data_IF_775894184979
#
_entry.id   IF_775894184979
#
_cell.length_a   1.000
_cell.length_b   1.000
_cell.length_c   1.000
_cell.angle_alpha   90.00
_cell.angle_beta   90.00
_cell.angle_gamma   90.00
#
_symmetry.space_group_name_H-M   'P 1'
#
loop_
_entity.id
_entity.type
_entity.pdbx_description
1 polymer ?
#
# COMPACT_ATOMS: atom_id res chain seq x y z
N UNK A 1 25.53 7.15 -1.65
CA UNK A 1 25.11 5.35 -0.73
C UNK A 1 24.70 4.41 -1.49
N UNK A 2 25.51 2.98 -1.14
CA UNK A 2 24.64 1.96 -2.05
C UNK A 2 22.97 1.30 -1.54
N UNK A 3 22.21 1.49 -2.13
CA UNK A 3 21.12 1.51 -2.13
C UNK A 3 20.42 0.56 -3.00
N UNK A 4 19.78 -0.49 -2.40
CA UNK A 4 18.73 -1.62 -2.74
C UNK A 4 17.63 -1.48 -2.64
N UNK A 5 17.15 -1.42 -3.74
CA UNK A 5 15.49 -1.02 -4.33
C UNK A 5 14.76 -2.83 -4.76
N UNK A 6 14.01 -2.91 -3.46
CA UNK A 6 13.37 -4.28 -3.90
C UNK A 6 11.85 -4.19 -4.06
N UNK A 7 11.90 -4.69 -5.16
CA UNK A 7 10.38 -4.68 -5.55
C UNK A 7 9.82 -6.14 -6.13
N UNK A 8 8.71 -6.26 -7.26
CA UNK A 8 7.79 -7.71 -7.24
C UNK A 8 7.51 -8.23 -6.12
N UNK A 9 8.36 -9.56 -5.88
CA UNK A 9 7.26 -10.20 -4.86
C UNK A 9 5.93 -11.27 -5.64
N UNK A 10 5.59 -11.98 -4.42
CA UNK A 10 4.49 -12.25 -4.82
C UNK A 10 3.02 -11.74 -4.47
N UNK A 11 2.85 -10.97 -4.93
CA UNK A 11 1.54 -10.01 -4.85
C UNK A 11 0.81 -9.99 -5.94
N UNK A 12 -0.63 -9.44 -5.67
CA UNK A 12 -1.50 -8.69 -7.15
C UNK A 12 -1.09 -8.00 -7.68
N UNK A 13 -0.67 -6.97 -6.64
CA UNK A 13 0.10 -5.50 -7.46
C UNK A 13 1.94 -5.50 -7.64
N UNK A 14 2.05 -7.08 -7.67
CA UNK A 14 3.53 -6.74 -8.23
C UNK A 14 3.88 -6.09 -9.33
N UNK A 15 3.14 -5.77 -10.43
CA UNK A 15 3.64 -5.05 -11.48
C UNK A 15 3.62 -3.44 -11.10
N UNK A 16 2.56 -3.42 -10.06
CA UNK A 16 3.01 -1.94 -9.47
C UNK A 16 4.29 -1.81 -9.04
N UNK A 17 4.44 -2.74 -8.38
CA UNK A 17 5.53 -3.06 -7.04
C UNK A 17 7.20 -2.84 -9.02
N UNK A 18 6.97 -3.57 -9.41
CA UNK A 18 8.14 -3.46 -10.42
C UNK A 18 8.11 -1.72 -10.87
N UNK A 19 6.91 -1.32 -10.86
CA UNK A 19 7.25 0.24 -12.07
C UNK A 19 7.69 1.01 -10.86
N UNK A 20 6.88 1.12 -9.68
CA UNK A 20 7.54 2.11 -8.58
C UNK A 20 9.05 1.69 -8.75
N UNK A 21 9.27 0.73 -8.07
CA UNK A 21 10.79 0.57 -7.99
C UNK A 21 11.48 0.66 -8.97
N UNK A 22 11.10 0.34 -10.77
CA UNK A 22 11.89 0.65 -11.87
C UNK A 22 12.47 2.71 -11.84
N UNK A 23 11.01 3.32 -11.02
CA UNK A 23 11.15 4.67 -11.14
C UNK A 23 11.59 5.39 -10.04
N UNK A 24 11.91 4.85 -9.29
CA UNK A 24 12.67 5.61 -7.59
C UNK A 24 13.98 4.93 -8.03
N UNK A 25 14.35 3.81 -8.47
CA UNK A 25 15.83 3.21 -8.69
C UNK A 25 16.61 4.55 -10.12
N UNK A 26 15.81 4.77 -11.09
CA UNK A 26 16.50 6.11 -11.57
C UNK A 26 16.62 6.83 -11.36
N UNK A 27 15.30 7.62 -10.29
CA UNK A 27 15.35 8.94 -9.48
C UNK A 27 16.23 9.17 -8.82
N UNK A 28 16.87 7.76 -7.80
CA UNK A 28 17.51 8.14 -7.03
C UNK A 28 19.33 7.56 -7.93
N UNK A 29 19.31 6.94 -8.75
CA UNK A 29 20.39 6.93 -9.58
C UNK A 29 20.52 8.67 -10.44
N UNK A 30 19.70 9.14 -10.88
CA UNK A 30 19.70 10.73 -11.20
C UNK A 30 20.48 11.72 -10.17
N UNK A 31 20.34 11.29 -9.13
CA UNK A 31 20.92 11.97 -7.82
C UNK A 31 22.05 11.43 -7.12
N UNK A 32 23.00 10.90 -7.55
CA UNK A 32 24.09 10.17 -7.86
C UNK A 32 24.33 9.06 -6.98
N UNK A 33 23.22 8.07 -6.07
CA UNK A 33 23.22 6.90 -5.73
C UNK A 33 23.67 6.00 -6.45
N UNK A 34 24.62 4.97 -6.06
CA UNK A 34 24.79 3.56 -6.31
C UNK A 34 23.55 2.40 -5.92
N UNK A 35 22.64 2.52 -7.38
CA UNK A 35 21.23 1.92 -6.83
C UNK A 35 21.22 0.59 -8.04
N UNK A 36 20.90 -0.20 -7.10
CA UNK A 36 20.58 -1.58 -7.93
C UNK A 36 18.82 -1.92 -7.65
N UNK A 37 17.99 -2.42 -8.94
CA UNK A 37 16.82 -2.85 -8.45
C UNK A 37 16.65 -4.47 -8.41
N UNK A 38 15.92 -4.62 -7.47
CA UNK A 38 15.78 -6.40 -7.22
C UNK A 38 14.44 -6.79 -7.54
N UNK A 39 14.40 -8.24 -7.91
CA UNK A 39 12.70 -8.29 -7.64
C UNK A 39 13.10 -9.58 -6.12
N UNK A 40 12.44 -9.50 -5.45
CA UNK A 40 12.14 -9.72 -4.48
C UNK A 40 11.75 -11.48 -4.29
N UNK A 41 10.99 -11.77 -5.17
CA UNK A 41 10.63 -13.06 -5.61
C UNK A 41 11.64 -14.07 -6.41
N UNK A 42 12.00 -13.23 -7.49
CA UNK A 42 13.15 -14.11 -8.37
C UNK A 42 14.15 -13.94 -8.06
N UNK A 43 14.82 -12.57 -6.87
CA UNK A 43 16.48 -13.14 -6.66
C UNK A 43 17.19 -12.48 -7.49
N UNK A 44 18.70 -12.65 -7.12
CA UNK A 44 19.70 -12.45 -8.53
C UNK A 44 19.63 -13.78 -9.57
N UNK A 45 19.71 -13.10 -10.60
CA UNK A 45 19.66 -14.41 -11.99
C UNK A 45 21.02 -14.51 -11.98
N UNK A 46 21.82 -16.34 -12.30
CA UNK A 46 22.86 -16.07 -12.27
C UNK A 46 24.02 -15.54 -12.94
N UNK A 47 23.58 -14.96 -14.02
CA UNK A 47 24.25 -13.45 -14.38
C UNK A 47 24.77 -12.63 -14.23
N UNK A 48 23.83 -12.02 -12.84
CA UNK A 48 24.19 -10.71 -12.34
C UNK A 48 24.83 -11.44 -10.71
N UNK A 49 25.83 -11.19 -10.63
CA UNK A 49 26.94 -11.02 -9.42
C UNK A 49 26.56 -9.79 -8.28
N UNK A 50 26.70 -9.59 -7.41
CA UNK A 50 26.09 -8.29 -6.64
C UNK A 50 26.41 -7.16 -6.72
N UNK A 51 28.18 -7.16 -7.49
CA UNK A 51 28.45 -5.55 -7.88
C UNK A 51 27.58 -5.34 -9.27
N UNK A 52 27.31 -6.15 -10.25
CA UNK A 52 27.14 -5.46 -11.19
C UNK A 52 25.58 -5.41 -11.23
N UNK A 53 24.90 -5.66 -10.42
CA UNK A 53 23.49 -5.02 -10.02
C UNK A 53 23.15 -3.73 -10.09
N UNK A 54 24.22 -3.27 -9.29
CA UNK A 54 24.16 -1.48 -9.00
C UNK A 54 24.67 -0.64 -10.60
N UNK A 55 24.88 -1.27 -11.68
CA UNK A 55 25.10 -0.91 -12.80
C UNK A 55 24.28 -1.81 -14.00
N UNK A 56 23.74 -2.28 -13.65
CA UNK A 56 22.70 -3.09 -14.64
C UNK A 56 21.76 -2.34 -15.49
N UNK A 57 20.88 -2.23 -16.39
CA UNK A 57 19.80 -1.47 -16.91
C UNK A 57 18.60 -1.60 -16.00
N UNK A 58 18.04 -0.73 -16.35
CA UNK A 58 16.51 -1.19 -15.59
C UNK A 58 15.68 -1.36 -17.05
N UNK A 59 14.90 -2.82 -16.83
CA UNK A 59 14.01 -3.71 -17.44
C UNK A 59 13.20 -2.68 -17.80
N UNK A 60 12.74 -2.63 -19.20
CA UNK A 60 12.16 -1.79 -20.08
C UNK A 60 10.72 -2.05 -19.54
N UNK A 61 10.24 -3.54 -19.45
CA UNK A 61 9.09 -3.97 -19.06
C UNK A 61 8.87 -3.79 -17.76
N UNK A 62 9.53 -3.20 -16.53
CA UNK A 62 8.77 -2.97 -15.82
C UNK A 62 8.49 -1.60 -15.46
N UNK A 63 8.65 -0.13 -16.73
CA UNK A 63 8.46 0.58 -16.54
C UNK A 63 6.80 0.47 -16.95
N UNK A 64 6.20 -0.02 -16.85
CA UNK A 64 4.75 -0.23 -17.35
C UNK A 64 4.19 -1.41 -16.87
N UNK A 65 2.97 -0.69 -16.26
CA UNK A 65 1.81 -1.66 -15.35
C UNK A 65 1.02 -2.31 -16.51
N UNK A 66 0.93 -3.72 -16.09
CA UNK A 66 -0.16 -4.48 -16.94
C UNK A 66 -1.86 -4.51 -16.31
N UNK A 67 -2.51 -4.42 -17.46
CA UNK A 67 -3.54 -3.81 -17.18
C UNK A 67 -4.64 -5.09 -16.54
N UNK A 68 -3.83 -6.01 -16.33
CA UNK A 68 -4.12 -7.50 -15.36
C UNK A 68 -3.37 -7.81 -14.30
N UNK A 69 -3.89 -8.06 -13.32
CA UNK A 69 -3.39 -8.74 -12.30
C UNK A 69 -2.69 -10.02 -12.47
N UNK A 70 -1.40 -10.27 -12.27
CA UNK A 70 -0.37 -11.06 -12.40
C UNK A 70 -1.65 -12.55 -11.66
N UNK A 71 -1.41 -13.98 -12.96
CA UNK A 71 -1.27 -15.25 -11.94
C UNK A 71 -0.22 -15.40 -10.99
N UNK A 72 -0.92 -15.83 -9.92
CA UNK A 72 0.49 -16.00 -8.61
C UNK A 72 0.26 -17.54 -8.31
N UNK A 73 -0.39 -18.42 -8.79
CA UNK A 73 0.06 -19.71 -8.84
C UNK A 73 0.75 -19.82 -10.63
N UNK A 74 0.84 -19.54 -11.07
CA UNK A 74 1.55 -19.60 -12.53
C UNK A 74 2.99 -19.03 -11.95
N UNK A 75 3.00 -17.70 -11.43
CA UNK A 75 4.38 -16.85 -10.40
C UNK A 75 4.53 -17.87 -9.82
N UNK A 76 4.65 -18.87 -8.64
CA UNK A 76 4.86 -19.40 -7.69
C UNK A 76 5.52 -20.38 -8.78
N UNK A 77 4.97 -21.19 -9.62
CA UNK A 77 5.00 -22.41 -10.00
C UNK A 77 6.37 -22.06 -10.89
N UNK A 78 6.59 -21.03 -11.52
CA UNK A 78 7.99 -20.64 -12.04
C UNK A 78 9.40 -20.81 -11.30
N UNK A 79 9.46 -20.89 -10.09
CA UNK A 79 10.27 -21.16 -9.14
C UNK A 79 10.41 -22.22 -8.12
N UNK A 80 11.16 -23.37 -8.17
CA UNK A 80 11.43 -24.03 -7.00
C UNK A 80 11.10 -23.92 -5.48
N UNK A 81 11.09 -24.36 -4.66
CA UNK A 81 11.00 -24.33 -3.43
C UNK A 81 9.84 -23.49 -2.40
N UNK A 82 9.47 -23.34 -1.07
CA UNK A 82 8.48 -22.66 -0.52
C UNK A 82 8.87 -21.78 -0.44
N UNK A 83 10.25 -20.48 -0.62
CA UNK A 83 10.27 -19.31 -0.33
C UNK A 83 10.00 -18.26 -0.95
N UNK A 84 9.42 -17.44 -0.44
CA UNK A 84 8.67 -16.15 -1.03
C UNK A 84 9.89 -15.44 -1.49
N UNK A 85 11.26 -15.53 -0.76
CA UNK A 85 12.61 -14.66 -1.22
C UNK A 85 13.33 -15.10 -2.21
N UNK A 86 13.58 -14.75 -2.92
CA UNK A 86 14.55 -15.44 -4.26
C UNK A 86 15.89 -15.52 -3.48
N UNK A 87 17.10 -15.97 -4.64
CA UNK A 87 18.19 -16.17 -4.03
C UNK A 87 19.15 -14.66 -4.01
N UNK A 88 19.97 -14.62 -2.82
CA UNK A 88 21.00 -13.74 -3.42
C UNK A 88 20.13 -12.24 -2.22
N UNK A 89 18.83 -12.26 -2.43
CA UNK A 89 17.92 -10.68 -2.21
C UNK A 89 18.71 -10.84 -0.44
N UNK A 90 19.07 -11.65 0.57
CA UNK A 90 19.18 -11.37 1.60
C UNK A 90 20.82 -11.23 1.87
N UNK A 91 21.50 -11.75 1.21
CA UNK A 91 22.81 -11.15 0.97
C UNK A 91 23.03 -9.91 0.80
N UNK A 92 22.43 -9.29 -0.84
CA UNK A 92 22.21 -8.02 -1.45
C UNK A 92 21.82 -6.58 -0.12
N UNK A 93 20.56 -7.19 0.55
CA UNK A 93 20.10 -6.76 1.38
C UNK A 93 21.11 -6.13 2.65
N UNK A 94 22.16 -7.10 2.88
CA UNK A 94 22.98 -6.71 4.09
C UNK A 94 24.32 -6.46 3.87
N UNK A 95 24.35 -6.32 2.17
CA UNK A 95 25.39 -5.42 1.57
C UNK A 95 25.26 -3.92 1.27
N UNK A 96 23.91 -3.53 1.59
CA UNK A 96 23.36 -2.37 0.81
C UNK A 96 23.23 -1.31 2.55
N UNK A 97 23.38 0.12 2.17
CA UNK A 97 23.50 0.88 3.42
C UNK A 97 21.93 1.18 3.50
N UNK A 98 20.89 0.83 2.80
CA UNK A 98 19.78 0.64 3.05
C UNK A 98 19.11 0.08 1.54
N UNK A 99 17.91 -0.39 2.35
CA UNK A 99 16.95 -1.03 1.01
C UNK A 99 15.89 -0.24 1.47
N UNK A 100 15.68 0.28 -0.03
CA UNK A 100 14.18 1.04 -0.24
C UNK A 100 12.82 0.09 -0.75
N UNK A 101 12.01 -0.28 0.32
CA UNK A 101 11.16 -0.98 -0.01
C UNK A 101 10.07 -0.23 -0.94
N UNK A 102 9.85 -1.02 -2.22
CA UNK A 102 9.25 -0.54 -3.63
C UNK A 102 8.33 -1.86 -3.47
N UNK A 103 7.91 -2.30 -2.41
CA UNK A 103 6.63 -3.63 -2.29
C UNK A 103 5.34 -2.86 -2.26
N UNK A 104 4.69 -4.32 -2.40
CA UNK A 104 3.10 -3.53 -2.55
C UNK A 104 2.46 -4.98 -2.12
N UNK A 105 0.88 -4.80 -1.49
CA UNK A 105 0.40 -5.90 -1.00
C UNK A 105 1.22 -6.82 0.10
N UNK A 106 1.14 -8.27 -0.08
CA UNK A 106 1.44 -9.42 0.88
C UNK A 106 3.14 -9.27 0.54
N UNK A 107 3.78 -9.66 1.23
CA UNK A 107 4.93 -10.05 1.75
C UNK A 107 5.79 -8.50 1.93
N UNK A 108 5.19 -6.91 1.86
CA UNK A 108 5.92 -6.29 1.54
C UNK A 108 5.09 -5.22 2.52
N UNK A 109 3.83 -4.83 2.90
CA UNK A 109 3.15 -4.16 3.67
C UNK A 109 2.98 -4.80 4.81
N UNK A 110 3.22 -5.96 4.80
CA UNK A 110 2.37 -7.11 5.95
C UNK A 110 3.41 -7.28 7.29
N UNK A 111 4.32 -6.71 7.35
CA UNK A 111 5.47 -6.83 8.61
C UNK A 111 6.46 -8.04 8.14
N UNK A 112 6.48 -8.49 7.40
CA UNK A 112 6.97 -10.15 7.03
C UNK A 112 8.69 -9.18 6.66
N UNK A 113 8.99 -8.86 5.49
CA UNK A 113 10.06 -8.46 4.67
C UNK A 113 10.55 -7.26 5.76
N UNK A 114 9.95 -6.54 6.59
CA UNK A 114 10.65 -5.56 7.58
C UNK A 114 11.50 -6.82 8.82
N UNK A 115 10.96 -7.23 9.44
CA UNK A 115 10.98 -8.13 10.46
C UNK A 115 12.28 -9.58 10.03
N UNK A 116 12.72 -9.58 8.57
CA UNK A 116 13.58 -10.27 8.12
C UNK A 116 15.26 -9.33 8.34
N UNK A 117 14.78 -8.14 7.83
CA UNK A 117 15.45 -6.99 7.40
C UNK A 117 16.04 -6.44 8.89
N UNK A 118 14.91 -6.32 9.67
CA UNK A 118 15.39 -6.25 11.48
C UNK A 118 16.19 -7.34 12.22
N UNK A 119 16.31 -8.53 11.64
CA UNK A 119 17.05 -9.69 12.19
C UNK A 119 18.09 -9.57 11.67
N UNK A 120 18.56 -9.40 10.27
CA UNK A 120 19.52 -8.99 9.44
C UNK A 120 20.52 -7.47 10.38
N UNK A 121 19.56 -6.80 10.97
CA UNK A 121 20.46 -5.54 10.90
C UNK A 121 20.52 -4.68 10.05
N UNK A 122 19.77 -4.81 8.95
CA UNK A 122 19.62 -3.55 7.79
C UNK A 122 19.04 -2.51 7.72
N UNK A 123 19.22 -1.73 7.45
CA UNK A 123 18.08 -0.33 7.32
C UNK A 123 17.25 -0.46 5.94
N UNK A 124 16.24 -0.08 6.21
CA UNK A 124 15.19 0.11 5.05
C UNK A 124 13.82 1.58 5.55
N UNK A 125 13.73 1.35 4.24
CA UNK A 125 12.53 2.64 4.05
C UNK A 125 11.11 1.96 4.66
N UNK A 126 10.43 3.43 5.39
CA UNK A 126 8.91 3.34 5.73
C UNK A 126 8.69 2.72 7.55
N UNK A 127 7.98 2.29 7.69
CA UNK A 127 7.67 1.53 8.73
C UNK A 127 8.09 0.33 9.17
N UNK A 128 8.32 -0.22 10.67
CA UNK A 128 8.67 -1.11 10.75
C UNK A 128 7.98 -2.35 10.61
N UNK A 129 8.01 -3.34 11.11
CA UNK A 129 7.39 -4.42 11.27
C UNK A 129 5.97 -4.70 11.99
N UNK A 130 5.69 -4.07 13.02
CA UNK A 130 4.48 -4.30 13.90
C UNK A 130 3.64 -3.45 13.33
N UNK A 131 4.39 -2.37 12.91
CA UNK A 131 3.19 -0.92 12.16
C UNK A 131 2.50 -1.54 11.20
N UNK A 132 3.74 -2.01 10.41
CA UNK A 132 3.14 -2.53 8.85
C UNK A 132 2.16 -3.87 9.03
N UNK A 133 2.49 -4.42 10.09
CA UNK A 133 1.23 -6.17 9.96
C UNK A 133 -0.25 -5.32 10.80
N UNK A 134 0.04 -4.19 11.74
CA UNK A 134 -1.27 -3.54 12.02
C UNK A 134 -1.90 -2.78 10.74
N UNK A 135 -1.45 -1.97 10.34
CA UNK A 135 -2.21 -1.72 9.15
C UNK A 135 -2.42 -2.75 7.95
N UNK A 136 -2.10 -3.38 7.70
CA UNK A 136 -2.49 -4.75 6.53
C UNK A 136 -3.84 -5.20 7.39
N UNK A 137 -3.87 -5.35 8.56
CA UNK A 137 -5.14 -5.68 9.44
C UNK A 137 -5.91 -4.91 9.22
N UNK A 138 -7.22 -4.60 8.30
CA UNK A 138 -8.13 -3.65 8.45
C UNK A 138 -9.07 -3.91 9.79
N UNK A 139 -9.03 -4.54 10.65
CA UNK A 139 -9.92 -5.02 11.62
C UNK A 139 -8.84 -4.77 12.61
N UNK A 140 -8.05 -5.39 13.00
CA UNK A 140 -7.00 -4.67 13.76
C UNK A 140 -6.58 -2.98 14.09
N UNK A 141 -6.23 -2.78 12.87
CA UNK A 141 -6.44 -0.94 12.70
C UNK A 141 -7.62 -0.31 12.95
N UNK A 142 -8.97 -1.08 12.63
CA UNK A 142 -10.22 -0.06 13.04
C UNK A 142 -10.13 -0.22 14.71
N UNK A 143 -10.06 -1.18 15.47
CA UNK A 143 -10.35 -1.14 16.94
C UNK A 143 -9.16 -0.41 17.62
N UNK A 144 -7.72 -0.28 16.76
CA UNK A 144 -6.90 0.73 17.74
C UNK A 144 -7.40 2.14 17.57
N UNK A 145 -8.06 2.74 16.49
CA UNK A 145 -8.27 3.74 16.30
C UNK A 145 -9.89 3.92 16.49
N UNK A 146 -10.39 3.29 17.04
CA UNK A 146 -11.59 3.66 17.56
C UNK A 146 -11.79 4.50 18.41
N UNK A 147 -12.62 5.33 18.21
CA UNK A 147 -13.16 6.20 19.74
C UNK A 147 -11.76 7.49 19.03
N UNK A 148 -10.85 7.71 18.89
CA UNK A 148 -9.99 8.67 17.96
C UNK A 148 -10.40 9.58 17.09
N UNK A 149 -10.64 8.51 15.82
CA UNK A 149 -10.96 8.71 14.80
C UNK A 149 -12.15 8.25 13.90
N UNK A 150 -13.07 8.44 13.35
CA UNK A 150 -14.19 8.18 12.98
C UNK A 150 -14.13 7.20 12.24
N UNK A 151 -14.15 5.96 11.79
CA UNK A 151 -14.02 4.37 10.77
C UNK A 151 -15.90 4.29 10.91
N UNK A 152 -16.24 3.50 9.59
CA UNK A 152 -17.50 3.22 9.45
C UNK A 152 -17.85 2.08 10.06
N UNK A 153 -19.15 1.82 10.74
CA UNK A 153 -19.36 0.89 11.48
C UNK A 153 -19.02 -0.79 11.24
N UNK A 154 -18.56 -1.90 11.75
CA UNK A 154 -17.84 -2.81 10.87
C UNK A 154 -18.37 -3.79 11.81
N UNK A 155 -18.11 -5.55 11.50
CA UNK A 155 -17.85 -6.47 11.85
C UNK A 155 -16.95 -7.22 11.13
N UNK A 156 -16.38 -8.11 11.78
CA UNK A 156 -15.17 -9.13 11.29
C UNK A 156 -16.06 -10.28 11.32
N UNK A 157 -16.10 -11.21 10.35
CA UNK A 157 -16.71 -12.42 9.75
C UNK A 157 -15.81 -13.52 9.30
N UNK A 158 -15.73 -14.72 9.81
CA UNK A 158 -14.93 -15.58 9.04
C UNK A 158 -16.49 -16.26 7.88
N UNK A 159 -16.20 -15.62 6.66
CA UNK A 159 -17.32 -15.92 5.66
C UNK A 159 -17.04 -17.93 5.09
N UNK A 160 -18.29 -18.49 5.08
CA UNK A 160 -18.02 -20.28 4.56
C UNK A 160 -19.56 -20.16 4.16
N UNK A 161 -19.19 -21.31 3.31
CA UNK A 161 -20.47 -21.48 2.40
C UNK A 161 -21.67 -21.99 3.37
N UNK A 162 -21.62 -22.25 4.47
CA UNK A 162 -22.98 -22.90 5.04
C UNK A 162 -23.33 -21.41 6.25
N UNK A 163 -22.37 -20.30 6.20
CA UNK A 163 -23.28 -19.67 7.01
C UNK A 163 -23.45 -18.15 6.45
N UNK A 164 -23.44 -18.38 4.70
CA UNK A 164 -23.71 -16.88 4.44
C UNK A 164 -25.04 -16.73 4.24
N UNK A 165 -26.38 -17.58 4.83
CA UNK A 165 -27.27 -17.45 4.63
C UNK A 165 -28.10 -16.50 6.07
N UNK A 166 -27.01 -17.19 7.32
CA UNK A 166 -27.29 -16.43 8.51
C UNK A 166 -26.50 -14.75 7.93
N UNK A 167 -25.13 -14.78 7.66
CA UNK A 167 -24.56 -13.34 7.35
C UNK A 167 -25.90 -12.59 6.39
N UNK A 168 -26.54 -12.86 5.66
CA UNK A 168 -27.39 -12.34 4.73
C UNK A 168 -28.44 -11.93 5.75
N UNK A 169 -28.97 -12.51 6.40
CA UNK A 169 -30.44 -12.42 7.08
C UNK A 169 -30.27 -10.89 8.07
N UNK A 170 -28.89 -10.97 9.18
CA UNK A 170 -28.80 -9.79 9.89
C UNK A 170 -27.81 -9.06 9.40
N UNK A 171 -27.46 -8.80 8.11
CA UNK A 171 -26.67 -7.81 7.45
C UNK A 171 -27.63 -6.62 7.01
N UNK A 172 -27.84 -5.35 7.82
CA UNK A 172 -28.30 -4.23 6.95
C UNK A 172 -27.59 -3.36 5.83
N UNK A 173 -28.08 -3.28 4.68
CA UNK A 173 -27.82 -2.71 3.34
C UNK A 173 -28.18 -1.45 3.30
N UNK A 174 -27.39 -0.48 2.70
CA UNK A 174 -25.73 -1.35 2.23
C UNK A 174 -25.03 -1.48 2.65
N UNK A 175 -23.97 -2.01 2.52
CA UNK A 175 -22.30 -2.39 2.68
C UNK A 175 -21.62 -2.52 2.02
N UNK A 176 -20.32 -2.39 2.84
CA UNK A 176 -19.14 -2.75 2.00
C UNK A 176 -18.39 -3.73 2.65
N UNK A 177 -18.75 -5.23 1.58
CA UNK A 177 -17.63 -6.86 1.77
C UNK A 177 -16.36 -6.39 1.34
N UNK A 178 -15.40 -6.40 2.61
CA UNK A 178 -13.83 -6.72 1.70
C UNK A 178 -13.04 -7.65 2.48
N UNK A 179 -12.12 -8.15 1.84
CA UNK A 179 -11.15 -8.95 2.64
C UNK A 179 -10.56 -8.16 3.69
N UNK A 180 -9.94 -9.13 4.98
CA UNK A 180 -9.82 -8.40 6.05
C UNK A 180 -7.86 -7.80 5.79
N UNK A 181 -7.33 -8.00 5.15
CA UNK A 181 -6.30 -7.72 4.72
C UNK A 181 -5.54 -8.06 3.40
N UNK A 182 -6.17 -6.93 2.55
CA UNK A 182 -5.85 -6.91 0.77
C UNK A 182 -5.89 -5.55 0.30
N UNK A 183 -5.13 -5.57 -0.73
CA UNK A 183 -4.67 -3.81 -1.36
C UNK A 183 -6.01 -3.96 -2.54
N UNK A 184 -5.51 -3.02 -3.06
CA UNK A 184 -6.01 -2.32 -4.88
C UNK A 184 -7.13 -2.80 -5.03
N UNK A 185 -8.23 -2.16 -3.69
CA UNK A 185 -9.62 -2.64 -3.60
C UNK A 185 -9.34 -4.14 -4.37
N UNK A 186 -8.73 -4.84 -4.33
CA UNK A 186 -8.98 -6.68 -4.93
C UNK A 186 -10.01 -7.08 -3.85
N UNK A 187 -11.43 -7.71 -4.07
CA UNK A 187 -11.96 -8.71 -3.32
C UNK A 187 -13.29 -7.68 -2.39
N UNK A 188 -13.05 -5.91 -2.65
CA UNK A 188 -14.09 -5.03 -2.38
C UNK A 188 -15.37 -4.85 -3.18
N UNK A 189 -16.65 -5.15 -2.09
CA UNK A 189 -18.01 -5.01 -2.65
C UNK A 189 -18.62 -3.98 -2.21
N UNK A 190 -19.39 -3.43 -3.00
CA UNK A 190 -20.37 -2.18 -2.25
C UNK A 190 -21.81 -2.99 -2.56
N UNK A 191 -22.41 -3.64 -1.73
CA UNK A 191 -23.71 -4.07 -1.63
C UNK A 191 -24.91 -3.50 -1.31
N UNK A 192 -25.51 -2.98 -2.15
CA UNK A 192 -26.89 -2.51 -1.62
C UNK A 192 -28.10 -3.70 -1.72
N UNK A 193 -28.12 -4.17 -2.66
CA UNK A 193 -29.00 -4.99 -2.49
C UNK A 193 -29.05 -6.54 -2.44
N UNK A 194 -29.43 -7.52 -1.82
CA UNK A 194 -29.18 -8.85 -1.76
C UNK A 194 -28.35 -9.60 -2.37
N UNK A 195 -28.80 -9.78 -3.63
CA UNK A 195 -28.49 -10.52 -4.76
C UNK A 195 -26.75 -10.16 -4.60
N UNK A 196 -26.45 -8.87 -4.87
CA UNK A 196 -24.97 -8.20 -4.45
C UNK A 196 -24.56 -8.49 -3.33
N UNK A 197 -24.93 -8.61 -2.01
CA UNK A 197 -24.49 -9.37 -0.67
C UNK A 197 -23.98 -10.62 -0.94
N UNK A 198 -25.23 -11.44 -1.12
CA UNK A 198 -24.60 -13.30 -1.87
C UNK A 198 -23.24 -13.11 -2.51
N UNK A 199 -23.35 -12.77 -3.64
CA UNK A 199 -22.02 -12.82 -4.44
C UNK A 199 -20.53 -12.04 -4.01
N UNK A 200 -20.51 -11.34 -2.93
CA UNK A 200 -19.45 -10.45 -2.01
C UNK A 200 -18.73 -11.55 -1.19
N UNK A 201 -19.97 -12.17 -0.42
CA UNK A 201 -19.51 -12.79 0.31
C UNK A 201 -19.41 -14.14 -0.20
N UNK A 202 -19.54 -15.27 -1.70
CA UNK A 202 -19.16 -16.22 -2.02
C UNK A 202 -17.92 -16.24 -2.54
N UNK A 203 -17.60 -14.47 -3.04
CA UNK A 203 -16.13 -14.39 -3.72
C UNK A 203 -15.32 -14.04 -2.38
N UNK A 204 -15.72 -13.93 -1.16
CA UNK A 204 -15.24 -13.60 -0.05
C UNK A 204 -14.51 -15.34 0.67
N UNK A 205 -15.23 -15.89 0.67
CA UNK A 205 -15.00 -17.80 0.92
C UNK A 205 -14.00 -17.81 -0.26
N UNK A 206 -13.70 -17.58 -1.27
CA UNK A 206 -12.90 -18.02 -2.35
C UNK A 206 -11.69 -17.28 -2.06
N UNK A 207 -12.11 -15.98 -1.51
CA UNK A 207 -10.24 -15.15 -1.07
C UNK A 207 -9.63 -15.62 0.61
N UNK A 208 -10.24 -16.95 1.16
CA UNK A 208 -9.65 -17.35 2.44
C UNK A 208 -10.82 -16.57 3.81
N UNK A 209 -12.06 -16.55 3.01
CA UNK A 209 -13.08 -16.16 4.23
C UNK A 209 -12.83 -15.18 5.02
N UNK A 210 -11.78 -14.72 5.73
CA UNK A 210 -11.91 -13.43 6.87
C UNK A 210 -12.29 -12.23 6.05
N UNK A 211 -13.52 -11.97 6.56
CA UNK A 211 -13.73 -10.24 5.86
C UNK A 211 -14.44 -9.28 7.03
N UNK A 212 -14.48 -8.39 6.55
CA UNK A 212 -14.96 -6.72 7.10
C UNK A 212 -16.34 -6.44 6.21
N UNK A 213 -17.27 -7.01 6.71
CA UNK A 213 -18.66 -6.40 6.81
C UNK A 213 -18.73 -4.40 7.23
N UNK A 214 -18.60 -3.97 6.53
CA UNK A 214 -18.90 -2.39 7.10
C UNK A 214 -19.50 -1.22 6.36
N UNK A 215 -20.50 -0.79 7.41
CA UNK A 215 -21.56 0.09 6.86
C UNK A 215 -21.27 1.23 5.75
N UNK A 216 -21.68 1.22 4.05
CA UNK A 216 -21.83 2.13 3.42
C UNK A 216 -21.54 3.68 3.39
N UNK A 217 -20.07 4.61 3.59
CA UNK A 217 -20.77 5.66 3.72
C UNK A 217 -20.78 6.42 2.44
N UNK A 218 -21.67 7.31 1.70
CA UNK A 218 -21.50 8.17 0.83
C UNK A 218 -21.10 9.25 1.13
N UNK A 219 -20.03 9.84 0.39
CA UNK A 219 -19.07 10.93 0.56
C UNK A 219 -18.25 10.97 -0.81
N UNK A 220 -17.30 11.93 -0.66
CA UNK A 220 -16.22 11.82 -1.48
C UNK A 220 -14.78 10.85 -0.89
N UNK A 221 -13.98 10.06 -1.94
CA UNK A 221 -12.96 9.66 -1.86
C UNK A 221 -12.23 11.00 -1.34
N UNK A 222 -11.33 11.04 -0.38
CA UNK A 222 -10.15 11.89 -0.28
C UNK A 222 -8.72 11.03 0.34
N UNK A 223 -8.14 10.82 -0.05
CA UNK A 223 -6.31 10.62 0.50
C UNK A 223 -5.68 11.65 0.75
N UNK A 224 -4.42 11.14 2.20
CA UNK A 224 -3.19 12.17 2.17
C UNK A 224 -2.73 11.25 3.17
N UNK A 225 -1.21 12.07 2.46
CA UNK A 225 -0.12 11.24 3.04
C UNK A 225 0.39 11.89 4.36
N UNK A 226 1.21 11.15 4.86
CA UNK A 226 1.67 11.32 6.00
C UNK A 226 3.14 11.24 5.78
N UNK A 227 3.72 12.47 6.12
CA UNK A 227 5.38 12.14 5.85
C UNK A 227 6.17 12.68 7.11
N UNK A 228 6.44 12.37 7.82
CA UNK A 228 7.03 12.61 9.23
C UNK A 228 5.92 12.63 10.36
N UNK A 229 6.30 13.86 10.44
CA UNK A 229 5.24 14.55 11.68
C UNK A 229 3.91 15.40 10.77
N UNK A 230 3.72 15.07 10.07
CA UNK A 230 2.84 16.29 9.12
C UNK A 230 1.90 15.89 8.20
N UNK A 231 0.76 15.94 7.86
CA UNK A 231 -0.01 15.36 6.94
C UNK A 231 0.30 16.49 5.41
N UNK A 232 0.43 15.43 4.42
CA UNK A 232 0.05 16.66 2.60
C UNK A 232 -0.74 17.11 2.65
N UNK A 233 -1.26 17.86 1.41
CA UNK A 233 -2.11 18.46 1.36
C UNK A 233 -2.89 17.55 0.89
N UNK A 234 -4.03 17.44 0.86
CA UNK A 234 -4.60 16.16 0.13
C UNK A 234 -4.96 16.09 -1.00
N UNK A 235 -5.37 14.29 -1.39
CA UNK A 235 -5.83 14.58 -2.77
C UNK A 235 -7.48 13.74 -3.17
N UNK A 236 -8.32 14.19 -3.74
CA UNK A 236 -9.41 13.61 -3.94
C UNK A 236 -9.45 12.95 -5.21
N UNK A 237 -10.09 11.58 -5.16
CA UNK A 237 -10.42 10.46 -6.70
C UNK A 237 -11.68 10.75 -6.59
N UNK A 238 -11.66 10.93 -8.18
CA UNK A 238 -13.15 11.05 -8.94
C UNK A 238 -13.25 10.12 -9.85
N UNK A 239 -13.56 8.84 -9.59
CA UNK A 239 -13.71 7.73 -10.54
C UNK A 239 -14.72 8.15 -11.38
N UNK A 240 -14.37 7.85 -13.07
CA UNK A 240 -14.64 8.20 -14.12
C UNK A 240 -16.40 7.35 -13.99
N UNK A 241 -16.41 5.74 -13.30
CA UNK A 241 -17.51 4.88 -13.75
C UNK A 241 -17.10 3.91 -12.49
N UNK A 242 -18.02 3.49 -11.92
CA UNK A 242 -18.27 3.17 -10.60
C UNK A 242 -17.61 3.56 -9.60
N UNK A 243 -16.44 2.50 -8.71
CA UNK A 243 -15.73 3.21 -7.65
C UNK A 243 -14.21 2.68 -7.71
N UNK A 244 -13.27 3.44 -7.28
CA UNK A 244 -11.93 3.29 -7.21
C UNK A 244 -11.10 1.44 -7.11
N UNK A 245 -11.63 1.25 -7.97
CA UNK A 245 -11.40 -0.37 -7.94
C UNK A 245 -9.57 -0.51 -8.37
N UNK A 246 -9.11 -1.92 -8.76
CA UNK A 246 -7.73 -2.08 -9.52
C UNK A 246 -7.62 -1.47 -10.86
N UNK A 247 -8.66 -1.62 -11.83
CA UNK A 247 -8.47 -1.11 -13.37
C UNK A 247 -8.53 0.69 -13.23
N UNK A 248 -9.62 1.03 -12.34
CA UNK A 248 -9.50 2.50 -12.04
C UNK A 248 -8.01 3.10 -11.12
N UNK A 249 -7.38 2.65 -10.55
CA UNK A 249 -6.02 2.57 -9.98
C UNK A 249 -5.01 3.12 -11.00
N UNK A 250 -4.85 2.06 -12.15
CA UNK A 250 -3.88 1.98 -12.57
C UNK A 250 -3.97 2.00 -14.28
N UNK A 251 -4.89 2.28 -14.72
CA UNK A 251 -5.18 2.82 -15.89
C UNK A 251 -5.54 4.21 -16.21
N UNK A 252 -4.26 4.90 -17.21
CA UNK A 252 -4.66 6.17 -17.47
C UNK A 252 -5.82 6.32 -17.76
N UNK A 253 -5.80 7.85 -17.20
CA UNK A 253 -7.56 8.73 -17.40
C UNK A 253 -8.66 7.89 -17.03
N UNK A 254 -8.63 6.74 -16.23
CA UNK A 254 -9.91 6.04 -15.25
C UNK A 254 -10.59 6.54 -14.45
N UNK A 255 -9.53 7.19 -13.34
CA UNK A 255 -9.73 8.30 -12.69
C UNK A 255 -9.03 9.84 -12.77
N UNK A 256 -10.27 10.84 -12.22
CA UNK A 256 -10.10 12.62 -12.05
C UNK A 256 -8.97 12.12 -10.30
N UNK A 257 -8.04 12.97 -10.52
CA UNK A 257 -7.14 13.01 -9.25
C UNK A 257 -7.02 14.64 -9.10
N UNK A 258 -6.99 15.31 -7.82
CA UNK A 258 -7.44 16.87 -7.69
C UNK A 258 -6.75 16.87 -6.55
N UNK A 259 -5.29 17.45 -6.98
CA UNK A 259 -4.65 17.31 -5.84
C UNK A 259 -3.79 19.39 -5.91
N UNK A 260 -3.99 20.11 -4.89
CA UNK A 260 -5.13 19.53 -3.62
C UNK A 260 -6.38 19.57 -3.82
N UNK A 261 -6.73 18.79 -2.93
CA UNK A 261 -8.65 18.57 -2.96
C UNK A 261 -9.16 20.01 -3.06
N UNK A 262 -10.88 20.08 -3.61
CA UNK A 262 -11.00 21.40 -3.47
C UNK A 262 -12.00 21.36 -2.32
N UNK A 263 -11.79 20.97 -1.39
CA UNK A 263 -12.60 21.62 0.13
C UNK A 263 -12.49 22.49 1.31
N UNK A 264 -13.55 22.92 1.73
CA UNK A 264 -13.22 23.95 2.41
C UNK A 264 -11.73 23.49 3.54
N UNK A 265 -10.78 24.30 4.07
CA UNK A 265 -9.96 24.81 4.61
C UNK A 265 -9.92 23.55 6.13
N UNK A 266 -11.45 23.82 6.83
CA UNK A 266 -11.53 22.60 7.94
C UNK A 266 -12.02 21.67 7.85
N UNK A 267 -11.90 21.32 6.31
CA UNK A 267 -12.32 19.52 5.93
C UNK A 267 -11.03 18.91 5.94
N UNK A 268 -10.00 20.16 5.12
CA UNK A 268 -9.12 19.36 4.99
C UNK A 268 -7.90 19.85 6.46
N UNK A 269 -7.97 19.83 7.89
CA UNK A 269 -7.62 20.19 8.70
C UNK A 269 -8.06 18.75 9.23
N UNK A 270 -9.67 18.76 9.22
CA UNK A 270 -9.88 17.49 10.12
C UNK A 270 -9.54 16.33 9.84
N UNK A 271 -8.87 16.05 8.29
CA UNK A 271 -8.33 15.18 7.55
C UNK A 271 -7.44 14.94 7.75
N UNK A 272 -6.67 15.79 7.63
CA UNK A 272 -4.68 15.80 7.96
C UNK A 272 -4.70 15.14 9.69
N UNK A 273 -5.45 15.82 10.54
CA UNK A 273 -5.48 15.62 11.97
C UNK A 273 -6.15 13.86 12.09
N UNK A 274 -6.86 13.68 11.69
CA UNK A 274 -7.01 11.85 11.70
C UNK A 274 -6.40 11.02 10.76
N UNK A 275 -5.47 11.37 9.68
CA UNK A 275 -4.64 10.72 9.36
C UNK A 275 -3.44 10.81 10.43
N UNK A 276 -2.89 11.42 11.18
CA UNK A 276 -1.81 11.99 12.17
C UNK A 276 -1.88 10.96 12.64
N UNK A 277 -3.62 11.24 13.43
CA UNK A 277 -3.85 10.72 14.88
C UNK A 277 -4.28 8.69 14.30
N UNK A 278 -4.21 8.33 13.49
CA UNK A 278 -4.30 6.41 12.65
C UNK A 278 -2.24 6.28 12.90
N UNK A 279 -1.77 7.24 12.05
CA UNK A 279 -0.44 6.81 11.93
C UNK A 279 0.20 6.85 13.28
N UNK A 280 0.13 8.07 14.56
CA UNK A 280 0.95 8.12 15.39
C UNK A 280 0.23 6.27 16.08
N UNK A 281 -1.09 6.57 16.13
CA UNK A 281 -1.95 5.47 17.23
C UNK A 281 -1.19 3.62 17.09
N UNK A 282 -1.15 3.52 15.65
CA UNK A 282 -0.52 2.11 14.89
C UNK A 282 0.90 2.06 15.47
N UNK A 283 1.49 3.25 15.55
CA UNK A 283 3.08 3.37 15.69
C UNK A 283 3.84 2.96 14.16
N UNK A 284 3.06 4.01 12.97
CA UNK A 284 3.76 4.16 12.05
C UNK A 284 5.36 4.94 11.76
N UNK A 285 5.78 4.89 11.13
CA UNK A 285 7.22 5.71 11.21
C UNK A 285 7.32 6.24 9.02
N UNK A 286 8.03 7.51 9.21
CA UNK A 286 8.40 7.82 8.02
C UNK A 286 7.47 8.35 6.90
N UNK A 287 6.60 7.43 6.35
CA UNK A 287 5.36 7.78 5.56
C UNK A 287 4.38 7.00 5.73
N UNK A 288 3.10 7.18 5.10
CA UNK A 288 2.15 6.42 4.81
C UNK A 288 1.14 7.56 3.79
N UNK A 289 -0.14 6.25 3.33
CA UNK A 289 -1.21 6.74 3.23
C UNK A 289 -2.59 6.96 3.45
N UNK A 290 -3.05 7.45 4.17
CA UNK A 290 -4.46 7.47 4.59
C UNK A 290 -5.95 7.36 3.73
N UNK A 291 -6.33 6.90 3.68
CA UNK A 291 -8.03 6.88 2.79
C UNK A 291 -9.00 6.73 3.63
N UNK A 292 -9.79 7.83 2.78
CA UNK A 292 -11.09 8.21 4.08
C UNK A 292 -12.32 8.17 2.71
N UNK A 293 -13.08 8.45 3.14
CA UNK A 293 -14.67 9.11 2.96
C UNK A 293 -14.93 9.72 3.32
N UNK A 294 -14.95 11.51 2.64
CA UNK A 294 -15.28 12.18 3.56
C UNK A 294 -17.17 12.95 2.84
N UNK A 295 -17.72 12.73 4.03
CA UNK A 295 -19.47 12.90 4.18
C UNK A 295 -19.56 14.90 3.09
N UNK A 296 -20.92 14.85 3.17
CA UNK A 296 -21.08 16.53 2.60
C UNK A 296 -21.34 17.42 3.62
N UNK A 297 -21.23 16.88 5.06
CA UNK A 297 -20.64 17.92 6.01
C UNK A 297 -19.36 17.58 6.72
N UNK A 298 -18.29 17.16 5.87
CA UNK A 298 -17.05 17.41 6.18
C UNK A 298 -16.80 16.64 7.11
N UNK A 299 -17.32 15.34 7.54
CA UNK A 299 -16.98 14.15 8.28
C UNK A 299 -15.99 13.39 7.88
N UNK A 300 -14.59 13.21 8.00
CA UNK A 300 -13.96 12.02 7.28
C UNK A 300 -14.42 10.68 7.89
N UNK A 301 -14.11 9.60 7.78
CA UNK A 301 -14.36 8.66 7.40
C UNK A 301 -13.18 7.82 7.38
N UNK A 302 -12.43 7.35 8.09
CA UNK A 302 -11.26 6.57 7.66
C UNK A 302 -11.59 4.74 7.57
N UNK A 303 -10.95 4.50 6.42
CA UNK A 303 -10.99 3.41 6.16
C UNK A 303 -10.10 2.28 5.94
N UNK A 304 -8.90 2.88 6.14
CA UNK A 304 -7.88 2.05 6.00
C UNK A 304 -5.92 3.30 5.57
N UNK A 305 -5.06 2.72 5.72
CA UNK A 305 -3.92 2.99 5.74
C UNK A 305 -2.83 2.03 5.16
N UNK A 306 -2.32 3.03 4.60
CA UNK A 306 -0.64 1.93 3.39
C UNK A 306 0.31 2.38 4.07
N UNK A 307 1.40 1.30 4.29
CA UNK A 307 2.57 1.73 4.79
C UNK A 307 3.90 1.75 3.40
N UNK A 308 3.64 1.01 2.49
CA UNK A 308 4.26 1.29 1.12
C UNK A 308 3.05 1.90 -0.27
N UNK A 309 2.70 2.98 0.10
CA UNK A 309 1.51 3.23 -1.28
C UNK A 309 2.71 3.54 -2.27
N UNK A 310 1.79 3.74 -3.48
CA UNK A 310 2.57 3.56 -4.60
C UNK A 310 3.69 4.64 -4.97
N UNK A 311 4.60 4.44 -5.54
CA UNK A 311 5.44 5.06 -5.85
C UNK A 311 6.07 5.60 -7.15
N UNK A 312 4.64 5.78 -7.84
CA UNK A 312 5.19 6.12 -9.64
C UNK A 312 5.55 7.96 -9.39
N UNK A 313 5.81 8.36 -10.36
CA UNK A 313 5.31 9.88 -10.48
C UNK A 313 4.17 10.33 -10.30
N UNK A 314 3.50 9.39 -11.02
CA UNK A 314 1.80 9.78 -11.49
C UNK A 314 0.86 8.98 -9.90
N UNK A 315 1.66 8.65 -8.81
CA UNK A 315 1.37 7.97 -8.08
C UNK A 315 1.06 8.93 -6.70
N UNK A 316 -0.28 9.00 -5.69
CA UNK A 316 -0.98 10.07 -5.07
C UNK A 316 0.20 10.75 -4.17
N UNK A 317 0.93 9.73 -3.43
CA UNK A 317 1.93 10.47 -2.74
C UNK A 317 3.08 11.54 -3.40
N UNK A 318 3.67 11.04 -4.40
CA UNK A 318 4.15 11.73 -5.26
C UNK A 318 3.63 13.35 -5.48
N UNK A 319 2.41 12.86 -5.99
CA UNK A 319 1.60 14.46 -6.36
C UNK A 319 1.29 15.47 -4.83
N UNK A 320 0.81 14.72 -3.97
CA UNK A 320 1.29 15.41 -2.77
C UNK A 320 2.23 16.20 -2.03
N UNK A 321 2.98 15.69 -2.25
CA UNK A 321 4.34 16.31 -2.42
C UNK A 321 4.72 17.28 -2.98
N UNK A 322 4.42 17.26 -4.31
CA UNK A 322 4.83 18.13 -5.36
C UNK A 322 4.07 19.35 -5.19
N UNK A 323 2.54 19.06 -5.03
CA UNK A 323 1.99 20.32 -4.17
C UNK A 323 2.81 21.56 -3.19
N UNK A 324 3.55 20.64 -2.45
CA UNK A 324 4.47 21.23 -1.84
C UNK A 324 5.32 21.95 -1.45
N UNK A 325 6.03 21.22 -3.04
CA UNK A 325 7.36 22.04 -3.64
C UNK A 325 8.73 21.09 -3.59
N UNK A 326 7.79 19.60 -2.90
CA UNK A 326 9.01 18.36 -2.64
C UNK A 326 8.91 17.62 -4.50
N UNK A 327 9.98 17.66 -4.79
CA UNK A 327 10.40 16.89 -6.42
C UNK A 327 10.35 15.23 -6.16
N UNK A 328 10.29 14.41 -6.97
CA UNK A 328 9.85 13.26 -6.78
C UNK A 328 11.41 12.48 -6.20
N UNK A 329 12.43 13.33 -7.09
CA UNK A 329 14.03 12.48 -6.54
C UNK A 329 13.90 12.88 -4.84
N UNK A 330 13.73 13.77 -4.51
CA UNK A 330 13.94 14.39 -3.53
C UNK A 330 12.75 14.08 -2.40
N UNK A 331 12.06 13.73 -2.95
CA UNK A 331 11.04 12.55 -2.28
C UNK A 331 11.57 11.43 -1.55
N UNK A 332 11.95 10.84 -2.67
CA UNK A 332 12.54 9.37 -2.84
C UNK A 332 13.68 9.42 -1.37
N UNK A 333 14.70 10.73 -1.78
CA UNK A 333 15.90 10.84 -1.09
C UNK A 333 15.48 11.68 0.60
N UNK A 334 14.39 11.81 0.65
CA UNK A 334 13.74 12.15 1.87
C UNK A 334 13.11 11.22 3.25
N UNK A 335 12.65 10.08 1.89
CA UNK A 335 11.90 8.81 2.75
C UNK A 335 12.88 8.14 3.38
N UNK A 336 14.23 8.12 2.33
CA UNK A 336 15.50 7.10 3.05
C UNK A 336 15.91 8.22 4.41
N UNK A 337 16.42 9.38 4.27
CA UNK A 337 17.12 9.85 5.22
C UNK A 337 16.09 10.02 6.42
N UNK A 338 14.53 10.06 6.39
CA UNK A 338 13.69 9.67 7.63
C UNK A 338 13.88 8.91 7.94
N UNK A 339 14.27 7.50 7.07
CA UNK A 339 14.08 6.19 7.89
C UNK A 339 15.26 6.15 8.16
N UNK A 340 16.42 6.12 7.80
CA UNK A 340 17.69 5.99 9.04
C UNK A 340 17.73 7.02 9.97
N UNK A 341 17.35 8.13 10.12
CA UNK A 341 16.89 8.71 11.51
C UNK A 341 15.94 7.49 12.53
N UNK A 342 14.63 7.05 12.03
CA UNK A 342 14.14 6.94 12.86
C UNK A 342 14.81 5.19 13.02
N UNK A 343 15.47 4.54 12.57
CA UNK A 343 16.07 3.27 12.95
C UNK A 343 17.14 3.83 14.14
N UNK A 344 18.11 4.33 14.20
CA UNK A 344 18.98 5.19 14.93
C UNK A 344 18.13 5.58 16.54
N UNK A 345 17.06 5.61 16.59
CA UNK A 345 16.35 5.98 17.71
C UNK A 345 15.23 4.71 18.05
N UNK A 346 15.49 3.70 17.62
CA UNK A 346 14.25 2.38 17.96
C UNK A 346 14.97 0.70 17.89
N UNK A 347 16.10 0.88 17.69
CA UNK A 347 16.39 -0.76 17.35
C UNK A 347 17.67 -1.21 18.60
#
# INVERSE_FOLDING_TARGET
MKVLVLAGGLSPERNVSLSSGAMVCQALRDRGHQVALMDLFYGLDGALNGDNLYVAPIPDTYKRVAREAPDLEQLRASRPGPSAIGDGVLEMCAGADVVYLALHGACGEDGRIQAALDLLGTPYTGSGCLGSAIAMDKDLTKRLVCGKVKTPRWETVTVTEENIAEIMERTQLPVVVKPIASGSSIGVYIAKKPGELQKALEASVRLGGRTVIEEYIRGREIQVAVLGDRALPSIEIIPREGFYDYANKYQPGAAHEICPAHIPREWEQAIGDAALTVFRTIGLSVYARADFIVTSDGIPYFLEINTLPGMTPTSLVPQEAAAVGIDYGKLCETIIQMSLEARKEGL
#
